data_IF_604830561004
#
_entry.id   IF_604830561004
#
_cell.length_a   1.000
_cell.length_b   1.000
_cell.length_c   1.000
_cell.angle_alpha   90.00
_cell.angle_beta   90.00
_cell.angle_gamma   90.00
#
_symmetry.space_group_name_H-M   'P 1'
#
loop_
_entity.id
_entity.type
_entity.pdbx_description
1 polymer ?
#
# COMPACT_ATOMS: atom_id res chain seq x y z
N UNK A 1 -0.83 -0.38 13.45
CA UNK A 1 -2.29 -0.23 12.08
C UNK A 1 -1.88 1.17 11.64
N UNK A 2 -2.23 0.56 10.34
CA UNK A 2 -1.49 1.92 9.18
C UNK A 2 -2.75 3.13 9.09
N UNK A 3 -2.15 4.30 9.12
CA UNK A 3 -3.00 5.18 9.01
C UNK A 3 -3.02 5.85 8.10
N UNK A 4 -3.74 6.46 7.26
CA UNK A 4 -3.78 7.82 6.02
C UNK A 4 -4.75 8.60 6.31
N UNK A 5 -4.11 9.99 6.82
CA UNK A 5 -4.33 11.34 7.17
C UNK A 5 -5.35 11.59 6.05
N UNK A 6 -6.89 12.29 6.25
CA UNK A 6 -7.34 12.93 5.60
C UNK A 6 -6.25 13.98 4.44
N UNK A 7 -7.06 14.49 3.44
CA UNK A 7 -6.25 15.16 2.51
C UNK A 7 -6.17 16.65 3.58
N UNK A 8 -5.18 17.40 3.63
CA UNK A 8 -4.52 18.52 3.94
C UNK A 8 -4.13 18.58 5.47
N UNK A 9 -4.50 17.38 6.25
CA UNK A 9 -4.34 17.35 7.45
C UNK A 9 -2.54 16.80 7.74
N UNK A 10 -2.18 17.42 8.67
CA UNK A 10 -0.93 17.48 9.42
C UNK A 10 -0.69 15.94 9.68
N UNK A 11 -0.04 14.91 9.37
CA UNK A 11 0.45 13.51 9.41
C UNK A 11 1.21 13.28 10.58
N UNK A 12 1.87 14.09 11.06
CA UNK A 12 2.56 14.18 12.41
C UNK A 12 1.45 14.19 13.62
N UNK A 13 1.22 15.56 13.06
CA UNK A 13 -0.17 16.37 14.61
C UNK A 13 -1.27 15.42 14.49
N UNK A 14 -1.35 14.56 13.77
CA UNK A 14 -2.74 13.02 13.66
C UNK A 14 -1.74 11.67 14.43
N UNK A 15 -0.61 11.86 14.09
CA UNK A 15 -0.01 10.37 14.53
C UNK A 15 0.17 10.60 15.89
N UNK A 16 0.83 11.52 16.07
CA UNK A 16 0.36 12.22 17.82
C UNK A 16 -0.34 12.35 18.39
N UNK A 17 -1.93 12.83 18.11
CA UNK A 17 -2.79 12.74 18.40
C UNK A 17 -4.02 10.96 19.04
N UNK A 18 -3.24 10.14 17.89
CA UNK A 18 -4.08 8.98 17.87
C UNK A 18 -3.21 8.57 18.95
N UNK A 19 -1.60 8.56 18.80
CA UNK A 19 -0.94 7.96 19.57
C UNK A 19 -1.19 8.17 21.14
N UNK A 20 -1.71 9.34 21.51
CA UNK A 20 -2.44 9.89 22.54
C UNK A 20 -3.49 9.32 23.13
N UNK A 21 -4.28 8.91 22.67
CA UNK A 21 -5.69 8.27 22.45
C UNK A 21 -5.42 6.77 22.28
N UNK A 22 -4.35 6.24 21.98
CA UNK A 22 -4.04 4.74 21.78
C UNK A 22 -4.69 4.06 23.21
N UNK A 23 -4.27 4.54 24.26
CA UNK A 23 -5.08 4.00 25.86
C UNK A 23 -6.28 3.87 25.99
N UNK A 24 -7.59 4.86 25.10
CA UNK A 24 -8.61 5.13 25.48
C UNK A 24 -9.25 3.85 23.94
N UNK A 25 -8.93 3.83 22.68
CA UNK A 25 -8.97 2.62 22.47
C UNK A 25 -9.01 1.04 22.59
N UNK A 26 -8.04 1.00 23.20
CA UNK A 26 -7.54 -0.18 23.89
C UNK A 26 -8.49 -0.62 25.00
N UNK A 27 -8.80 0.55 25.61
CA UNK A 27 -10.10 0.28 26.81
C UNK A 27 -11.37 -0.33 25.79
N UNK A 28 -11.58 -0.04 24.46
CA UNK A 28 -12.67 -0.07 24.20
C UNK A 28 -12.63 -1.46 23.28
N UNK A 29 -11.28 -1.60 22.84
CA UNK A 29 -11.71 -2.63 22.33
C UNK A 29 -11.42 -4.27 23.79
N UNK A 30 -11.26 -3.88 24.76
CA UNK A 30 -10.92 -4.48 25.92
C UNK A 30 -12.57 -5.14 26.45
N UNK A 31 -13.47 -4.14 26.43
CA UNK A 31 -14.93 -4.65 26.35
C UNK A 31 -15.53 -5.37 24.89
N UNK A 32 -14.68 -4.92 23.78
CA UNK A 32 -15.35 -6.15 22.88
C UNK A 32 -14.84 -7.19 22.10
N UNK A 33 -13.26 -7.80 23.18
CA UNK A 33 -12.91 -8.65 22.12
C UNK A 33 -12.10 -9.50 23.79
N UNK A 34 -12.77 -10.75 23.35
CA UNK A 34 -12.25 -11.97 24.69
C UNK A 34 -11.04 -12.13 24.18
N UNK A 35 -9.56 -11.31 24.69
CA UNK A 35 -8.51 -12.04 24.71
C UNK A 35 -7.55 -11.74 25.63
N UNK A 36 -7.13 -13.42 26.61
CA UNK A 36 -5.99 -13.00 27.87
C UNK A 36 -5.66 -11.44 28.09
N UNK A 37 -5.15 -10.85 26.62
CA UNK A 37 -3.95 -9.92 26.65
C UNK A 37 -4.35 -9.05 25.67
N UNK A 38 -4.83 -7.78 25.75
CA UNK A 38 -4.73 -6.93 24.80
C UNK A 38 -3.14 -6.33 24.04
N UNK A 39 -2.87 -6.55 22.71
CA UNK A 39 -2.28 -5.86 22.75
C UNK A 39 -1.45 -4.09 22.44
N UNK A 40 -0.65 -3.75 22.76
CA UNK A 40 -0.71 -1.89 21.99
C UNK A 40 -0.83 -1.45 20.91
N UNK A 41 -1.29 -0.36 20.98
CA UNK A 41 -1.76 0.32 19.38
C UNK A 41 -0.30 0.84 19.23
N UNK A 42 0.21 0.76 18.37
CA UNK A 42 1.26 1.88 17.55
C UNK A 42 0.14 2.14 16.37
N UNK A 43 0.70 3.76 15.87
CA UNK A 43 0.05 4.38 14.73
C UNK A 43 1.20 4.69 13.74
N UNK A 44 1.28 4.26 12.33
CA UNK A 44 1.93 4.53 11.40
C UNK A 44 1.54 4.66 10.11
N UNK A 45 2.01 6.17 9.56
CA UNK A 45 1.75 6.31 8.35
C UNK A 45 1.54 5.55 7.02
N UNK A 46 0.54 4.94 6.52
CA UNK A 46 0.50 3.99 5.61
C UNK A 46 1.26 5.41 3.84
N UNK A 47 2.39 4.61 3.95
CA UNK A 47 3.08 5.17 2.42
C UNK A 47 2.80 4.50 1.38
N UNK A 48 1.93 3.70 0.88
CA UNK A 48 1.34 2.97 -0.01
C UNK A 48 1.23 3.53 -1.00
N UNK A 49 0.15 4.48 -0.55
CA UNK A 49 -0.52 5.79 -1.53
C UNK A 49 0.89 6.07 -2.57
N UNK A 50 2.09 6.81 -1.58
CA UNK A 50 2.99 7.57 -2.32
C UNK A 50 3.89 6.76 -3.24
N UNK A 51 4.22 5.51 -2.83
CA UNK A 51 4.76 4.45 -3.54
C UNK A 51 4.04 3.94 -4.80
N UNK A 52 2.56 4.30 -4.78
CA UNK A 52 1.60 3.74 -5.77
C UNK A 52 2.42 4.64 -6.86
N UNK A 53 2.01 6.22 -6.24
CA UNK A 53 2.12 7.16 -7.47
C UNK A 53 3.33 7.28 -8.58
N UNK A 54 4.54 7.03 -7.33
CA UNK A 54 5.83 6.48 -7.69
C UNK A 54 6.01 5.79 -8.96
N UNK A 55 5.27 4.48 -8.66
CA UNK A 55 5.05 3.57 -9.35
C UNK A 55 4.93 3.72 -10.66
N UNK A 56 3.59 4.12 -10.74
CA UNK A 56 2.50 4.54 -11.66
C UNK A 56 3.46 5.48 -12.89
N UNK A 57 4.07 6.50 -11.73
CA UNK A 57 4.83 7.36 -13.07
C UNK A 57 5.89 6.62 -13.63
N UNK A 58 6.84 5.93 -13.41
CA UNK A 58 7.30 5.25 -13.79
C UNK A 58 7.10 3.94 -14.80
N UNK A 59 6.10 3.47 -14.75
CA UNK A 59 5.40 2.67 -15.89
C UNK A 59 5.02 3.55 -17.06
N UNK A 60 4.74 4.68 -16.81
CA UNK A 60 3.96 5.32 -17.65
C UNK A 60 5.33 6.21 -18.21
N UNK A 61 6.29 5.89 -17.79
CA UNK A 61 8.22 6.71 -18.65
C UNK A 61 7.69 6.09 -20.42
N UNK A 62 8.02 6.63 -20.96
CA UNK A 62 8.61 6.87 -22.32
C UNK A 62 9.36 5.18 -22.25
N UNK A 63 10.44 5.13 -21.41
CA UNK A 63 11.59 4.03 -21.48
C UNK A 63 11.19 3.13 -21.42
N UNK A 64 9.76 2.83 -20.53
CA UNK A 64 9.11 1.38 -20.13
C UNK A 64 7.73 1.21 -21.50
N UNK A 65 6.82 2.19 -21.61
CA UNK A 65 6.30 2.19 -22.76
C UNK A 65 6.82 1.52 -24.03
N UNK A 66 8.01 2.07 -24.27
CA UNK A 66 8.94 1.38 -25.59
C UNK A 66 9.41 0.05 -25.25
N UNK A 67 9.69 -0.22 -24.10
CA UNK A 67 10.12 -1.61 -23.78
C UNK A 67 9.08 -2.55 -24.01
N UNK A 68 7.88 -2.52 -23.45
CA UNK A 68 6.55 -3.00 -23.49
C UNK A 68 6.00 -2.88 -24.87
N UNK A 69 6.07 -2.59 -25.65
CA UNK A 69 5.73 -2.22 -26.90
C UNK A 69 6.59 -2.87 -27.73
N UNK A 70 7.93 -3.70 -27.68
CA UNK A 70 8.70 -4.28 -28.34
C UNK A 70 8.43 -6.01 -28.31
N UNK A 71 8.23 -6.10 -26.64
CA UNK A 71 7.85 -7.67 -26.17
C UNK A 71 6.27 -7.63 -26.97
N UNK A 72 5.48 -7.06 -26.84
CA UNK A 72 4.34 -7.16 -27.85
C UNK A 72 4.28 -7.84 -29.19
N UNK A 73 5.25 -7.76 -29.56
CA UNK A 73 6.40 -7.91 -31.66
C UNK A 73 6.76 -8.64 -31.23
N UNK A 74 7.28 -9.65 -29.45
CA UNK A 74 8.04 -10.71 -29.83
C UNK A 74 7.28 -11.51 -29.19
N UNK A 75 6.03 -12.34 -29.18
CA UNK A 75 5.34 -13.27 -28.89
C UNK A 75 4.32 -13.52 -29.73
N UNK A 76 4.19 -12.98 -31.23
CA UNK A 76 3.43 -13.42 -32.19
C UNK A 76 3.97 -14.43 -33.04
N UNK A 77 5.06 -15.04 -32.78
CA UNK A 77 5.28 -16.72 -33.23
C UNK A 77 6.33 -17.70 -32.30
N UNK A 78 5.97 -18.12 -32.32
CA UNK A 78 6.26 -19.46 -32.43
C UNK A 78 5.71 -20.82 -32.23
N UNK A 79 4.32 -21.28 -32.26
CA UNK A 79 3.58 -22.31 -31.68
C UNK A 79 3.41 -23.10 -33.11
N UNK A 80 3.38 -23.19 -34.20
CA UNK A 80 3.36 -23.72 -35.28
C UNK A 80 4.55 -24.60 -35.72
N UNK A 81 5.13 -25.62 -35.51
CA UNK A 81 5.62 -26.48 -36.45
C UNK A 81 6.62 -27.59 -35.27
N UNK A 82 5.80 -28.49 -35.04
CA UNK A 82 5.75 -29.99 -34.44
C UNK A 82 5.22 -30.78 -35.53
N UNK A 83 6.42 -31.28 -36.86
CA UNK A 83 6.53 -32.32 -37.38
C UNK A 83 6.09 -33.80 -36.11
N UNK A 84 4.87 -34.68 -37.34
CA UNK A 84 4.34 -35.35 -36.94
C UNK A 84 4.99 -36.80 -37.21
#
# INVERSE_FOLDING_TARGET
MFVVPLMGADAEAVLKGLSRAAPHFRGLLARQLTLKYLPQLHFKLDESFGEGDRIETILRSDKVRRDLDQADTLDDGNDEDAPA
#
